data_IF_010668257500
#
_entry.id   IF_010668257500
#
_cell.length_a   1.000
_cell.length_b   1.000
_cell.length_c   1.000
_cell.angle_alpha   90.00
_cell.angle_beta   90.00
_cell.angle_gamma   90.00
#
_symmetry.space_group_name_H-M   'P 1'
#
loop_
_entity.id
_entity.type
_entity.pdbx_description
1 polymer ?
#
# COMPACT_ATOMS: atom_id res chain seq x y z
N UNK A 1 23.85 -4.19 25.34
CA UNK A 1 24.58 -3.45 24.95
C UNK A 1 24.02 -1.86 25.13
N UNK A 2 22.92 -1.32 25.67
CA UNK A 2 23.10 0.19 25.76
C UNK A 2 23.26 0.48 27.98
N UNK A 3 23.37 -1.49 28.05
CA UNK A 3 23.85 -1.29 29.19
C UNK A 3 25.84 -0.76 29.42
N UNK A 4 26.24 -1.62 28.41
CA UNK A 4 27.43 -0.89 28.10
C UNK A 4 28.10 0.14 27.83
N UNK A 5 27.22 1.17 27.19
CA UNK A 5 27.58 1.76 26.73
C UNK A 5 27.16 3.08 27.90
N UNK A 6 26.32 2.53 28.55
CA UNK A 6 25.98 3.74 29.72
C UNK A 6 26.88 3.55 30.82
N UNK A 7 27.47 2.37 30.95
CA UNK A 7 28.84 2.17 31.90
C UNK A 7 29.93 2.67 31.37
N UNK A 8 30.50 3.10 30.33
CA UNK A 8 31.65 3.54 29.63
C UNK A 8 31.36 4.85 29.63
N UNK A 9 30.21 5.62 29.58
CA UNK A 9 30.00 6.83 29.63
C UNK A 9 29.18 7.30 30.65
N UNK A 10 29.63 7.43 31.53
CA UNK A 10 29.08 7.61 32.91
C UNK A 10 27.58 7.95 33.03
N UNK A 11 26.74 7.38 32.08
CA UNK A 11 25.20 7.51 32.35
C UNK A 11 24.94 6.22 33.89
N UNK A 12 24.11 7.07 34.86
CA UNK A 12 24.01 6.71 35.87
C UNK A 12 22.70 5.80 35.92
N UNK A 13 21.85 5.30 34.70
CA UNK A 13 20.91 4.77 34.44
C UNK A 13 20.55 4.51 33.21
N UNK A 14 20.15 3.29 32.94
CA UNK A 14 19.62 2.71 31.79
C UNK A 14 18.42 2.14 32.00
N UNK A 15 18.02 3.00 30.98
CA UNK A 15 16.42 2.49 31.19
C UNK A 15 15.77 1.39 30.62
N UNK A 16 15.02 0.45 31.32
CA UNK A 16 14.91 -0.87 30.25
C UNK A 16 14.53 -1.36 29.33
N UNK A 17 13.96 -2.02 28.80
CA UNK A 17 13.53 -2.35 26.81
C UNK A 17 11.97 -2.45 27.72
N UNK A 18 11.68 -2.58 28.81
CA UNK A 18 9.94 -2.91 28.96
C UNK A 18 9.52 -1.22 29.26
N UNK A 19 10.53 -0.25 30.20
CA UNK A 19 10.52 1.08 30.53
C UNK A 19 10.30 1.68 29.18
N UNK A 20 10.92 0.83 27.83
CA UNK A 20 10.99 1.59 26.78
C UNK A 20 9.50 1.79 26.04
N UNK A 21 9.46 0.57 26.09
CA UNK A 21 7.89 0.18 25.62
C UNK A 21 6.78 0.48 26.22
N UNK A 22 6.65 0.71 27.62
CA UNK A 22 5.82 1.28 28.27
C UNK A 22 5.40 2.79 27.77
N UNK A 23 6.66 3.45 27.63
CA UNK A 23 6.34 4.93 27.27
C UNK A 23 6.18 4.88 25.64
N UNK A 24 6.55 4.13 24.63
CA UNK A 24 6.20 4.21 23.30
C UNK A 24 4.24 3.89 22.96
N UNK A 25 3.86 3.13 24.31
CA UNK A 25 2.61 2.69 24.74
C UNK A 25 1.68 4.23 25.16
N UNK A 26 2.12 4.62 25.81
CA UNK A 26 1.70 5.47 26.52
C UNK A 26 2.07 6.80 25.49
N UNK A 27 2.77 7.15 24.53
CA UNK A 27 3.00 8.19 23.45
C UNK A 27 1.67 7.86 22.29
N UNK A 28 1.41 6.48 22.35
CA UNK A 28 0.77 6.20 21.13
C UNK A 28 -0.53 5.93 21.96
N UNK A 29 -1.06 5.87 22.88
CA UNK A 29 -2.14 6.02 23.75
C UNK A 29 -2.52 7.93 23.54
N UNK A 30 -1.83 8.52 24.24
CA UNK A 30 -2.06 9.91 23.82
C UNK A 30 -2.74 10.84 22.61
N UNK A 31 -1.40 10.21 21.65
CA UNK A 31 -1.71 10.56 20.11
C UNK A 31 -2.69 10.32 19.53
N UNK A 32 -3.44 8.79 19.86
CA UNK A 32 -4.63 8.38 19.54
C UNK A 32 -5.45 9.30 20.14
N UNK A 33 -6.12 9.13 21.48
CA UNK A 33 -7.02 10.45 22.02
C UNK A 33 -6.49 11.70 21.33
N UNK A 34 -5.56 12.29 20.94
CA UNK A 34 -5.47 13.43 20.92
C UNK A 34 -6.05 13.84 19.58
N UNK A 35 -5.30 12.69 18.47
CA UNK A 35 -6.18 12.92 17.03
C UNK A 35 -7.18 13.84 16.35
N UNK A 36 -8.15 12.67 17.15
CA UNK A 36 -10.00 13.22 16.74
C UNK A 36 -10.02 14.81 17.42
N UNK A 37 -9.27 15.05 18.28
CA UNK A 37 -9.64 16.94 19.13
C UNK A 37 -8.68 17.22 18.33
N UNK A 38 -7.43 17.17 17.45
CA UNK A 38 -6.86 18.00 16.89
C UNK A 38 -7.65 18.37 15.30
N UNK A 39 -8.10 17.58 14.86
CA UNK A 39 -9.01 17.44 13.90
C UNK A 39 -10.29 18.22 14.17
N UNK A 40 -10.99 18.24 14.87
CA UNK A 40 -12.13 18.94 15.24
C UNK A 40 -11.66 20.45 15.68
N UNK A 41 -10.53 21.13 16.57
CA UNK A 41 -10.26 21.92 16.89
C UNK A 41 -9.88 22.97 15.77
N UNK A 42 -9.03 22.34 14.74
CA UNK A 42 -8.61 22.74 13.86
C UNK A 42 -9.10 23.11 12.56
N UNK A 43 -10.53 22.65 12.59
CA UNK A 43 -11.58 22.37 11.84
C UNK A 43 -10.83 22.30 10.41
N UNK A 44 -9.86 21.19 10.23
CA UNK A 44 -9.31 20.93 8.81
C UNK A 44 -10.11 20.18 8.55
N UNK A 45 -10.37 20.63 6.43
CA UNK A 45 -10.77 19.48 5.92
C UNK A 45 -9.94 18.19 5.50
N UNK A 46 -10.82 17.12 6.12
CA UNK A 46 -10.12 15.43 6.03
C UNK A 46 -11.07 14.58 5.14
N UNK A 47 -10.40 13.33 5.15
CA UNK A 47 -11.12 12.14 4.92
C UNK A 47 -10.69 11.19 5.22
N UNK A 48 -10.57 10.23 4.89
CA UNK A 48 -10.55 8.67 5.85
C UNK A 48 -9.35 7.85 4.92
N UNK A 49 -8.73 7.23 5.02
CA UNK A 49 -7.93 5.73 4.59
C UNK A 49 -8.34 4.99 5.60
N UNK A 50 -8.74 3.47 5.09
CA UNK A 50 -9.33 2.33 6.17
C UNK A 50 -8.74 1.43 4.96
N UNK A 51 -8.87 0.88 6.36
CA UNK A 51 -8.26 -1.24 6.04
C UNK A 51 -8.29 -1.72 6.88
N UNK A 52 -8.62 -3.13 6.46
CA UNK A 52 -8.64 -4.18 7.52
C UNK A 52 -7.70 -5.65 7.86
N UNK A 53 -6.65 -5.16 6.89
CA UNK A 53 -5.56 -5.87 6.30
C UNK A 53 -4.51 -6.75 7.91
N UNK A 54 -4.50 -6.87 8.76
CA UNK A 54 -4.38 -7.24 9.56
C UNK A 54 -5.01 -8.29 10.42
N UNK A 55 -4.30 -9.79 10.35
CA UNK A 55 -4.59 -10.87 11.11
C UNK A 55 -3.83 -10.93 12.36
N UNK A 56 -4.32 -10.72 13.51
CA UNK A 56 -3.67 -11.06 14.20
C UNK A 56 -4.00 -11.93 15.30
N UNK A 57 -3.18 -13.25 15.40
CA UNK A 57 -3.96 -14.17 16.10
C UNK A 57 -5.44 -15.05 15.06
N UNK A 58 -6.62 -14.87 15.69
CA UNK A 58 -7.75 -15.32 15.43
C UNK A 58 -8.75 -13.57 15.24
N UNK A 59 -7.80 -12.64 15.42
CA UNK A 59 -8.20 -11.46 14.99
C UNK A 59 -8.00 -10.75 13.97
N UNK A 60 -8.72 -9.69 13.56
CA UNK A 60 -8.68 -8.71 12.71
C UNK A 60 -8.64 -7.01 13.05
N UNK A 61 -7.63 -6.25 12.47
CA UNK A 61 -7.46 -4.91 12.27
C UNK A 61 -8.11 -4.24 11.59
N UNK A 62 -9.25 -3.32 12.47
CA UNK A 62 -9.62 -2.03 11.24
C UNK A 62 -8.55 -1.35 11.96
N UNK A 63 -8.16 -0.32 10.64
CA UNK A 63 -7.45 0.47 11.17
C UNK A 63 -8.39 1.74 10.05
N UNK A 64 -8.32 3.35 10.81
CA UNK A 64 -8.84 4.56 10.26
C UNK A 64 -7.77 5.45 10.53
N UNK A 65 -7.11 5.92 9.23
CA UNK A 65 -6.22 7.04 9.10
C UNK A 65 -7.18 8.43 8.81
N UNK A 66 -7.21 9.76 9.43
CA UNK A 66 -7.07 10.71 8.85
C UNK A 66 -6.28 11.62 7.66
N UNK A 67 -6.54 11.45 6.63
CA UNK A 67 -5.67 12.25 5.71
C UNK A 67 -6.03 13.77 5.53
N UNK A 68 -5.15 14.65 4.79
CA UNK A 68 -6.24 15.95 4.30
C UNK A 68 -6.97 15.60 3.22
N UNK A 69 -7.91 16.27 3.12
CA UNK A 69 -8.96 16.11 2.09
C UNK A 69 -8.53 16.27 0.48
N UNK A 70 -8.01 17.18 0.84
CA UNK A 70 -6.79 17.83 -1.00
C UNK A 70 -5.85 17.27 -0.72
N UNK A 71 -4.87 16.82 -1.85
CA UNK A 71 -3.73 16.14 -1.73
C UNK A 71 -2.67 17.10 -1.66
N UNK A 72 -1.57 17.13 -0.50
CA UNK A 72 -0.89 18.17 -0.12
C UNK A 72 0.28 18.57 -1.11
N UNK A 73 0.11 18.24 -2.59
CA UNK A 73 1.02 18.17 -3.90
C UNK A 73 2.39 17.51 -3.70
N UNK A 74 2.84 16.05 -3.07
CA UNK A 74 2.74 15.23 -2.73
C UNK A 74 2.42 13.63 -2.35
N UNK A 75 3.31 13.07 -2.66
CA UNK A 75 2.33 11.39 -2.17
C UNK A 75 2.80 11.25 -0.06
N UNK A 76 1.52 11.02 0.62
CA UNK A 76 0.85 10.84 1.43
C UNK A 76 2.34 10.66 2.19
N UNK A 77 2.85 11.16 3.56
CA UNK A 77 3.60 10.63 3.96
C UNK A 77 3.09 10.43 5.51
N UNK A 78 3.73 9.97 6.70
CA UNK A 78 3.60 9.33 7.98
C UNK A 78 2.81 10.51 9.14
N UNK A 79 3.54 11.88 8.48
CA UNK A 79 3.08 13.55 9.07
C UNK A 79 2.21 13.96 8.69
N UNK A 80 1.46 13.81 7.75
CA UNK A 80 0.40 13.88 6.81
C UNK A 80 -0.99 13.76 7.21
N UNK A 81 -0.59 12.58 8.39
CA UNK A 81 -1.92 11.58 8.80
C UNK A 81 -1.97 11.55 10.19
N UNK A 82 -2.81 10.96 10.66
CA UNK A 82 -3.40 11.32 11.81
C UNK A 82 -4.36 9.39 12.26
N UNK A 83 -3.76 9.01 13.48
CA UNK A 83 -4.58 7.32 13.45
C UNK A 83 -5.83 7.42 14.16
N UNK A 84 -6.98 7.77 13.58
CA UNK A 84 -8.53 7.91 14.10
C UNK A 84 -9.26 7.13 14.72
N UNK A 85 -8.84 5.48 14.33
CA UNK A 85 -9.92 4.34 14.81
C UNK A 85 -8.46 3.20 14.70
N UNK A 86 -8.63 2.48 15.80
CA UNK A 86 -7.60 1.19 15.87
C UNK A 86 -8.98 0.30 16.66
N UNK A 87 -9.54 -0.45 15.48
CA UNK A 87 -10.36 -1.47 16.45
C UNK A 87 -9.65 -2.80 15.90
N UNK A 88 -10.41 -4.42 16.70
CA UNK A 88 -10.20 -5.27 16.98
C UNK A 88 -11.18 -5.99 17.09
N UNK A 89 -11.39 -7.05 16.15
CA UNK A 89 -12.52 -7.46 15.96
C UNK A 89 -12.68 -9.56 15.20
N UNK A 90 -13.04 -10.17 15.56
CA UNK A 90 -12.78 -11.57 14.92
C UNK A 90 -13.15 -11.37 13.42
N UNK A 91 -13.90 -10.74 12.95
CA UNK A 91 -14.24 -10.03 11.71
C UNK A 91 -15.26 -9.10 11.52
N UNK A 92 -15.38 -8.15 10.37
CA UNK A 92 -16.24 -7.30 10.77
C UNK A 92 -16.82 -7.60 9.17
N UNK A 93 -17.99 -7.05 9.48
CA UNK A 93 -19.06 -6.57 8.48
C UNK A 93 -19.50 -5.03 7.91
N UNK A 94 -20.04 -4.99 7.07
CA UNK A 94 -20.14 -3.68 6.96
C UNK A 94 -20.99 -2.37 8.03
N UNK A 95 -21.90 -3.18 8.50
CA UNK A 95 -22.62 -2.19 9.71
C UNK A 95 -21.62 -2.21 10.96
N UNK A 96 -20.81 -3.17 11.18
CA UNK A 96 -19.96 -2.98 12.23
C UNK A 96 -18.75 -1.68 12.15
N UNK A 97 -18.46 -1.48 10.34
CA UNK A 97 -17.08 -0.83 10.32
C UNK A 97 -17.83 0.51 10.01
N UNK A 98 -19.53 0.75 9.29
CA UNK A 98 -19.78 2.08 9.11
C UNK A 98 -20.40 2.40 11.27
N UNK A 99 -20.24 1.45 11.59
CA UNK A 99 -20.73 2.04 13.27
C UNK A 99 -19.64 2.33 13.64
N UNK A 100 -18.38 1.94 13.41
CA UNK A 100 -16.89 2.53 13.86
C UNK A 100 -17.07 3.76 12.83
N UNK A 101 -16.69 3.99 11.85
CA UNK A 101 -16.70 5.06 11.14
C UNK A 101 -17.34 6.78 11.32
N UNK A 102 -19.12 6.11 11.90
CA UNK A 102 -19.70 7.28 12.57
C UNK A 102 -19.31 7.26 13.85
N UNK A 103 -19.35 6.43 15.09
CA UNK A 103 -18.56 7.18 16.53
C UNK A 103 -17.36 7.78 16.59
N UNK A 104 -16.15 7.97 15.34
CA UNK A 104 -15.48 8.87 14.61
C UNK A 104 -15.46 10.23 14.34
N UNK A 105 -17.15 9.87 13.10
CA UNK A 105 -17.54 11.38 12.63
C UNK A 105 -17.91 12.11 13.82
N UNK A 106 -18.71 11.24 14.75
CA UNK A 106 -19.44 12.02 15.62
C UNK A 106 -18.80 12.57 16.76
N UNK A 107 -17.67 12.13 17.17
CA UNK A 107 -16.38 12.62 18.19
C UNK A 107 -15.67 13.44 17.41
N UNK A 108 -15.49 13.64 16.30
CA UNK A 108 -14.73 15.22 15.44
C UNK A 108 -16.00 16.04 15.33
N UNK A 109 -17.26 15.59 15.06
CA UNK A 109 -18.54 16.40 14.89
C UNK A 109 -19.12 17.04 13.41
N UNK A 110 -18.06 16.66 12.69
CA UNK A 110 -18.13 16.87 11.11
C UNK A 110 -17.77 15.94 10.56
N UNK A 111 -18.67 15.25 8.92
CA UNK A 111 -18.12 14.36 7.68
C UNK A 111 -16.90 14.61 7.30
N UNK A 112 -15.82 13.45 6.84
CA UNK A 112 -14.79 13.52 6.14
C UNK A 112 -15.67 13.99 4.91
N UNK A 113 -14.58 14.25 3.41
CA UNK A 113 -15.28 14.69 2.35
C UNK A 113 -15.18 13.41 1.53
N UNK A 114 -13.90 11.94 1.76
CA UNK A 114 -14.14 10.69 1.49
C UNK A 114 -13.98 9.90 1.93
N UNK A 115 -14.23 8.62 1.48
CA UNK A 115 -13.43 7.39 2.13
C UNK A 115 -12.54 6.90 1.13
N UNK A 116 -11.17 6.61 1.31
CA UNK A 116 -10.52 5.80 0.41
C UNK A 116 -9.98 4.45 1.08
N UNK A 117 -10.65 3.10 0.27
CA UNK A 117 -10.20 1.99 0.50
C UNK A 117 -9.64 1.00 -0.46
N UNK A 118 -9.36 -0.16 -0.16
CA UNK A 118 -9.31 -1.24 -1.19
C UNK A 118 -10.69 -1.32 -1.60
N UNK A 119 -10.86 -2.35 -2.32
CA UNK A 119 -12.33 -2.92 -3.32
C UNK A 119 -13.15 -4.15 -2.45
N UNK A 120 -12.32 -4.02 -1.59
CA UNK A 120 -13.41 -4.80 -0.36
C UNK A 120 -14.81 -4.66 -0.20
N UNK A 121 -15.30 -5.75 -0.58
CA UNK A 121 -16.86 -5.23 -0.60
C UNK A 121 -17.27 -4.52 1.02
N UNK A 122 -17.04 -5.28 1.58
CA UNK A 122 -17.25 -4.36 3.27
C UNK A 122 -17.35 -2.78 3.64
N UNK A 123 -16.12 -2.37 2.93
CA UNK A 123 -15.77 -1.43 2.87
C UNK A 123 -16.57 -0.24 2.14
N UNK A 124 -16.96 -0.76 1.23
CA UNK A 124 -17.61 -0.24 0.11
C UNK A 124 -19.23 -0.07 0.73
N UNK A 125 -19.87 -1.01 1.08
CA UNK A 125 -21.09 -1.28 1.88
C UNK A 125 -21.04 -0.10 2.77
N UNK A 126 -19.93 -0.48 4.09
CA UNK A 126 -19.86 0.76 5.22
C UNK A 126 -20.04 1.75 4.39
N UNK A 127 -19.35 2.12 3.76
CA UNK A 127 -18.96 3.61 2.76
C UNK A 127 -20.71 4.50 2.89
N UNK A 128 -20.86 3.58 1.61
CA UNK A 128 -22.48 3.69 1.04
C UNK A 128 -23.38 3.66 2.51
N UNK A 129 -23.47 3.06 3.56
CA UNK A 129 -24.47 3.22 4.59
C UNK A 129 -24.08 4.44 5.28
N UNK A 130 -22.95 5.19 5.53
CA UNK A 130 -22.90 6.81 5.44
C UNK A 130 -23.29 7.48 4.79
N UNK A 131 -23.31 7.23 3.25
CA UNK A 131 -23.63 8.45 2.44
C UNK A 131 -22.55 9.27 1.72
N UNK A 132 -21.15 8.74 1.93
CA UNK A 132 -20.07 9.49 1.79
C UNK A 132 -19.67 8.76 0.52
N UNK A 133 -18.90 9.25 -0.29
CA UNK A 133 -18.33 9.57 -1.69
C UNK A 133 -17.40 7.94 -1.11
N UNK A 134 -17.01 6.88 -2.68
CA UNK A 134 -15.87 6.58 -1.81
C UNK A 134 -14.93 6.01 -3.06
N UNK A 135 -13.68 6.44 -2.79
CA UNK A 135 -12.50 6.46 -3.78
C UNK A 135 -12.02 4.76 -4.11
N UNK A 136 -11.96 4.23 -4.86
CA UNK A 136 -10.99 2.62 -4.57
C UNK A 136 -9.48 3.03 -4.87
N UNK A 137 -8.95 2.56 -4.02
CA UNK A 137 -7.39 2.57 -4.14
C UNK A 137 -6.61 1.78 -5.53
N UNK A 138 -5.93 2.65 -6.25
CA UNK A 138 -5.26 2.40 -7.54
C UNK A 138 -4.81 1.51 -7.63
N UNK A 139 -3.97 1.02 -6.47
CA UNK A 139 -2.63 -0.06 -6.45
C UNK A 139 -3.94 -1.19 -6.65
N UNK A 140 -4.73 -1.39 -5.79
CA UNK A 140 -5.41 -2.69 -5.92
C UNK A 140 -6.39 -3.05 -7.34
N UNK A 141 -7.08 -1.62 -7.45
CA UNK A 141 -7.78 -1.58 -8.50
C UNK A 141 -6.69 -1.77 -9.94
N UNK A 142 -5.96 -1.58 -10.09
CA UNK A 142 -4.72 -2.02 -11.61
C UNK A 142 -4.83 -3.60 -10.92
N UNK A 143 -4.15 -3.96 -9.58
CA UNK A 143 -3.97 -5.10 -9.50
C UNK A 143 -5.18 -6.00 -9.96
N UNK A 144 -6.01 -5.93 -9.94
CA UNK A 144 -7.88 -6.58 -10.47
C UNK A 144 -7.65 -6.70 -12.04
N UNK A 145 -7.16 -5.17 -12.24
CA UNK A 145 -7.13 -5.57 -14.24
C UNK A 145 -6.21 -6.25 -14.61
N UNK A 146 -5.25 -6.57 -13.79
CA UNK A 146 -4.02 -7.69 -14.36
C UNK A 146 -4.61 -9.15 -13.67
N UNK A 147 -5.01 -9.07 -12.74
CA UNK A 147 -5.82 -10.51 -12.25
C UNK A 147 -6.71 -11.04 -13.44
N UNK A 148 -8.07 -10.11 -13.81
CA UNK A 148 -8.75 -10.11 -14.87
C UNK A 148 -7.93 -10.80 -16.26
N UNK A 149 -7.00 -9.66 -16.73
CA UNK A 149 -6.05 -10.26 -17.87
C UNK A 149 -5.01 -11.48 -18.05
N UNK A 150 -4.89 -11.95 -17.25
CA UNK A 150 -3.93 -12.83 -16.65
C UNK A 150 -3.99 -14.48 -16.39
N UNK A 151 -5.09 -14.00 -14.87
CA UNK A 151 -5.31 -15.27 -13.84
C UNK A 151 -5.59 -16.76 -14.51
N UNK A 152 -5.93 -16.64 -16.15
CA UNK A 152 -6.57 -17.61 -16.36
C UNK A 152 -5.47 -17.73 -17.78
N UNK A 153 -4.21 -17.06 -18.38
CA UNK A 153 -3.61 -17.52 -19.16
C UNK A 153 -2.26 -18.12 -18.67
N UNK A 154 -2.79 -19.19 -20.10
CA UNK A 154 -1.48 -21.16 -19.48
C UNK A 154 -0.52 -20.14 -19.43
N UNK A 155 0.06 -19.44 -20.98
CA UNK A 155 1.92 -19.15 -21.17
C UNK A 155 2.15 -18.25 -19.34
N UNK A 156 1.40 -17.00 -19.30
CA UNK A 156 1.66 -16.62 -17.73
C UNK A 156 1.57 -17.41 -16.88
N UNK A 157 0.95 -18.71 -16.48
CA UNK A 157 0.82 -19.23 -15.31
C UNK A 157 2.54 -20.34 -15.50
N UNK A 158 2.50 -20.54 -16.66
CA UNK A 158 3.74 -21.42 -17.00
C UNK A 158 5.16 -20.64 -16.66
N UNK A 159 4.49 -19.49 -17.16
CA UNK A 159 6.07 -18.58 -16.54
C UNK A 159 6.08 -18.09 -15.49
N UNK A 160 5.00 -17.94 -14.38
CA UNK A 160 5.26 -18.09 -13.00
C UNK A 160 5.46 -19.99 -12.82
N UNK A 161 5.50 -20.74 -13.23
CA UNK A 161 5.90 -22.08 -12.60
C UNK A 161 7.62 -22.48 -13.03
N UNK A 162 7.66 -21.64 -13.81
CA UNK A 162 9.00 -21.87 -14.35
C UNK A 162 10.27 -20.99 -13.11
N UNK A 163 9.77 -19.89 -13.29
CA UNK A 163 9.98 -19.03 -11.94
C UNK A 163 10.53 -19.53 -10.89
N UNK A 164 9.24 -19.86 -10.14
CA UNK A 164 9.38 -21.02 -8.62
C UNK A 164 10.46 -22.14 -9.24
N UNK A 165 10.29 -22.90 -10.13
CA UNK A 165 11.08 -24.19 -10.36
C UNK A 165 12.53 -23.74 -10.22
N UNK A 166 13.20 -22.84 -10.83
CA UNK A 166 14.41 -22.15 -10.91
C UNK A 166 14.94 -21.37 -9.62
N UNK A 167 13.86 -20.97 -8.70
CA UNK A 167 14.18 -20.25 -7.78
C UNK A 167 14.34 -21.50 -6.52
N UNK A 168 13.59 -22.87 -6.40
CA UNK A 168 14.06 -24.16 -5.61
C UNK A 168 14.77 -24.47 -6.26
N UNK A 169 15.39 -24.70 -7.41
CA UNK A 169 16.37 -25.01 -7.75
C UNK A 169 17.86 -24.11 -7.31
N UNK A 170 17.89 -23.33 -7.62
CA UNK A 170 19.02 -22.41 -7.22
C UNK A 170 19.52 -21.42 -6.32
N UNK A 171 18.34 -21.48 -5.12
CA UNK A 171 18.10 -20.66 -4.45
C UNK A 171 19.83 -20.26 -3.28
N UNK A 172 20.40 -22.11 -3.57
CA UNK A 172 21.74 -21.93 -2.56
C UNK A 172 22.94 -22.41 -3.04
N UNK A 173 22.90 -22.33 -4.62
CA UNK A 173 23.88 -22.29 -5.50
C UNK A 173 24.48 -20.58 -5.87
N UNK A 174 25.55 -20.79 -6.72
CA UNK A 174 26.46 -19.53 -7.18
C UNK A 174 25.34 -18.61 -7.69
N UNK A 175 24.56 -19.51 -8.89
CA UNK A 175 23.09 -18.41 -9.30
C UNK A 175 22.20 -17.52 -8.50
N UNK A 176 22.11 -17.81 -7.10
CA UNK A 176 21.12 -17.65 -5.94
C UNK A 176 21.41 -15.91 -6.26
N UNK A 177 22.10 -15.02 -6.61
CA UNK A 177 21.36 -13.73 -7.31
C UNK A 177 21.12 -13.07 -8.32
N UNK A 178 20.75 -14.46 -9.55
CA UNK A 178 19.94 -13.89 -10.55
C UNK A 178 18.81 -14.40 -10.37
N UNK A 179 18.27 -15.52 -9.09
CA UNK A 179 16.73 -15.72 -9.00
C UNK A 179 15.62 -14.49 -9.04
N UNK A 180 14.12 -15.21 -9.22
CA UNK A 180 13.16 -14.02 -8.98
C UNK A 180 12.79 -13.73 -7.67
N UNK A 181 12.07 -12.80 -7.44
CA UNK A 181 11.80 -12.19 -6.43
C UNK A 181 11.37 -13.63 -5.96
N UNK A 182 11.05 -13.02 -4.29
CA UNK A 182 9.94 -14.11 -3.58
C UNK A 182 8.53 -14.20 -4.12
N UNK A 183 7.84 -15.19 -4.60
CA UNK A 183 6.76 -15.57 -4.96
C UNK A 183 5.68 -15.18 -3.59
N UNK A 184 5.78 -15.62 -2.28
CA UNK A 184 4.84 -14.90 -1.19
C UNK A 184 4.18 -13.89 -1.68
N UNK A 185 4.85 -12.96 -1.98
CA UNK A 185 4.21 -11.58 -1.79
C UNK A 185 3.33 -11.57 -3.19
N UNK A 186 3.17 -12.30 -4.49
CA UNK A 186 2.73 -12.41 -5.71
C UNK A 186 0.90 -13.24 -5.66
N UNK A 187 0.43 -13.48 -4.49
CA UNK A 187 -0.71 -13.98 -3.98
C UNK A 187 -2.02 -12.78 -4.73
N UNK A 188 -1.41 -11.57 -4.90
CA UNK A 188 -1.80 -10.46 -5.65
C UNK A 188 -1.36 -10.04 -6.94
N UNK A 189 -1.76 -9.35 -7.69
CA UNK A 189 -0.80 -8.84 -8.84
C UNK A 189 -0.14 -7.49 -8.37
N UNK A 190 -0.66 -6.96 -7.61
CA UNK A 190 -0.04 -5.67 -7.25
C UNK A 190 1.27 -5.89 -7.08
N UNK A 191 2.11 -7.12 -6.67
CA UNK A 191 3.72 -7.15 -6.55
C UNK A 191 4.10 -7.83 -7.96
N UNK A 192 3.60 -7.56 -9.12
CA UNK A 192 3.99 -8.08 -10.48
C UNK A 192 5.17 -7.06 -10.74
N UNK A 193 5.05 -5.77 -10.27
CA UNK A 193 6.31 -4.72 -10.62
C UNK A 193 7.89 -5.48 -10.60
N UNK A 194 8.14 -6.29 -9.26
CA UNK A 194 9.49 -6.86 -9.00
C UNK A 194 9.62 -7.89 -9.79
N UNK A 195 8.70 -8.61 -10.60
CA UNK A 195 8.53 -9.62 -11.00
C UNK A 195 9.05 -9.18 -12.98
N UNK A 196 8.34 -8.20 -12.85
CA UNK A 196 8.81 -7.92 -14.54
C UNK A 196 9.62 -7.22 -14.30
N UNK A 197 10.25 -6.58 -13.63
CA UNK A 197 11.70 -5.84 -13.63
C UNK A 197 12.59 -6.75 -13.67
N UNK A 198 12.65 -7.92 -12.62
CA UNK A 198 13.17 -8.59 -13.17
C UNK A 198 13.98 -9.60 -14.31
N UNK A 199 12.19 -10.03 -14.62
CA UNK A 199 12.90 -10.43 -16.27
C UNK A 199 12.55 -9.77 -17.28
N UNK A 200 13.14 -8.47 -17.33
CA UNK A 200 13.60 -7.48 -18.44
C UNK A 200 14.82 -7.10 -17.70
N UNK A 201 15.41 -7.35 -16.69
CA UNK A 201 16.51 -7.18 -16.40
C UNK A 201 17.53 -8.17 -16.94
N UNK A 202 16.89 -9.41 -16.60
CA UNK A 202 17.47 -10.63 -16.87
C UNK A 202 17.65 -10.86 -18.54
N UNK A 203 16.23 -10.47 -18.85
CA UNK A 203 16.49 -10.61 -20.37
C UNK A 203 17.78 -9.81 -21.01
N UNK A 204 17.53 -8.36 -20.78
CA UNK A 204 18.41 -7.67 -21.58
C UNK A 204 20.02 -8.22 -20.77
N UNK A 205 20.14 -9.26 -20.23
CA UNK A 205 21.46 -9.07 -19.59
C UNK A 205 21.58 -10.76 -19.91
N UNK A 206 20.72 -11.13 -20.81
CA UNK A 206 20.96 -12.62 -21.17
C UNK A 206 22.12 -12.97 -21.66
N UNK A 207 22.58 -12.52 -22.63
CA UNK A 207 23.81 -12.91 -23.65
C UNK A 207 24.78 -12.63 -22.78
N UNK A 208 24.89 -12.11 -21.83
CA UNK A 208 26.23 -11.68 -21.00
C UNK A 208 26.31 -12.43 -19.83
N UNK A 209 25.90 -13.46 -19.74
CA UNK A 209 25.38 -14.75 -18.97
C UNK A 209 26.26 -15.80 -19.45
N UNK A 210 27.00 -16.33 -18.52
CA UNK A 210 27.97 -17.73 -18.99
C UNK A 210 26.93 -18.92 -18.94
N UNK A 211 27.16 -20.00 -19.92
CA UNK A 211 26.48 -21.28 -21.09
C UNK A 211 25.93 -21.59 -19.51
N UNK A 212 26.21 -21.90 -17.91
CA UNK A 212 25.49 -22.57 -17.34
C UNK A 212 24.31 -21.87 -16.64
N UNK A 213 24.40 -20.38 -16.94
CA UNK A 213 23.39 -19.13 -16.33
C UNK A 213 22.61 -19.23 -17.35
N UNK A 214 22.94 -19.20 -18.54
CA UNK A 214 21.54 -19.07 -19.45
C UNK A 214 21.04 -20.72 -19.57
N UNK A 215 21.39 -21.98 -19.67
CA UNK A 215 20.71 -23.02 -19.18
C UNK A 215 19.71 -22.36 -17.93
N UNK A 216 20.03 -22.45 -17.12
CA UNK A 216 19.43 -21.99 -16.21
C UNK A 216 18.38 -21.34 -16.09
N UNK A 217 18.19 -20.38 -16.81
CA UNK A 217 17.67 -19.11 -16.64
C UNK A 217 16.56 -19.51 -18.76
N UNK A 218 16.80 -20.22 -19.67
CA UNK A 218 16.61 -20.44 -21.05
C UNK A 218 14.87 -19.97 -20.99
N UNK A 219 13.95 -20.32 -20.64
CA UNK A 219 12.88 -20.02 -20.52
C UNK A 219 13.01 -18.32 -20.65
N UNK A 220 13.54 -17.40 -20.03
CA UNK A 220 13.17 -16.22 -20.00
C UNK A 220 13.31 -15.31 -21.67
N UNK A 221 13.82 -16.18 -22.48
CA UNK A 221 14.00 -15.52 -23.81
C UNK A 221 12.41 -16.12 -24.41
N UNK A 222 12.39 -17.56 -24.16
CA UNK A 222 11.07 -17.98 -24.56
C UNK A 222 9.67 -16.91 -24.35
N UNK A 223 10.22 -16.56 -23.45
CA UNK A 223 8.29 -15.56 -22.73
C UNK A 223 8.90 -13.95 -22.68
N UNK A 224 9.68 -13.97 -23.61
CA UNK A 224 9.74 -12.42 -24.55
C UNK A 224 8.80 -11.56 -24.28
N UNK A 225 7.82 -11.91 -25.66
CA UNK A 225 6.52 -11.45 -25.92
C UNK A 225 5.76 -10.80 -24.48
N UNK A 226 5.91 -12.02 -23.68
CA UNK A 226 4.79 -11.57 -22.14
C UNK A 226 5.60 -10.56 -21.43
N UNK A 227 6.65 -10.56 -21.13
CA UNK A 227 7.45 -9.73 -20.62
C UNK A 227 7.84 -8.44 -21.35
N UNK A 228 7.67 -8.00 -22.53
CA UNK A 228 7.42 -6.94 -22.68
C UNK A 228 6.09 -6.41 -22.43
N UNK A 229 4.91 -7.32 -23.17
CA UNK A 229 3.68 -6.92 -22.61
C UNK A 229 3.36 -6.47 -21.41
N UNK A 230 3.69 -7.06 -20.30
CA UNK A 230 3.71 -6.85 -19.03
C UNK A 230 4.74 -5.81 -18.14
N UNK A 231 5.60 -5.26 -18.77
CA UNK A 231 6.31 -4.14 -18.89
C UNK A 231 5.70 -2.71 -19.49
N UNK A 232 5.21 -3.18 -20.16
CA UNK A 232 4.71 -1.67 -21.07
C UNK A 232 3.14 -1.52 -20.18
N UNK A 233 1.86 -2.11 -19.43
CA UNK A 233 1.23 -2.44 -18.49
C UNK A 233 1.93 -1.56 -17.58
N UNK A 234 3.40 -2.06 -16.91
CA UNK A 234 3.28 -1.84 -15.74
C UNK A 234 4.33 -0.17 -16.03
N UNK A 235 4.92 0.17 -16.72
CA UNK A 235 5.02 1.56 -17.25
C UNK A 235 3.61 2.66 -17.59
N UNK A 236 3.07 2.18 -18.17
CA UNK A 236 1.79 2.77 -18.38
C UNK A 236 1.42 3.03 -16.31
N UNK A 237 1.20 2.18 -15.33
CA UNK A 237 0.87 2.02 -14.60
C UNK A 237 1.46 2.71 -13.41
N UNK A 238 3.35 2.39 -13.65
CA UNK A 238 3.70 3.68 -13.02
C UNK A 238 3.71 4.98 -12.73
N UNK A 239 3.69 5.37 -14.36
CA UNK A 239 3.53 7.07 -14.36
C UNK A 239 1.81 7.86 -13.68
N UNK A 240 1.01 6.66 -14.38
CA UNK A 240 -0.21 7.25 -13.94
C UNK A 240 -0.81 7.76 -12.16
N UNK A 241 0.46 5.99 -11.83
CA UNK A 241 0.25 6.27 -9.83
C UNK A 241 1.48 7.22 -9.70
N UNK A 242 2.09 7.63 -9.95
CA UNK A 242 3.02 8.69 -9.43
C UNK A 242 2.77 10.59 -10.23
N UNK A 243 1.87 10.29 -10.60
CA UNK A 243 1.32 11.93 -10.82
C UNK A 243 0.13 11.83 -10.25
N UNK A 244 -0.70 10.64 -9.92
CA UNK A 244 -2.27 10.52 -8.90
C UNK A 244 -1.56 10.49 -7.26
N UNK A 245 -0.85 9.78 -6.86
CA UNK A 245 0.00 10.35 -6.12
C UNK A 245 0.35 11.66 -5.50
N UNK A 246 1.41 12.23 -6.63
CA UNK A 246 2.06 13.63 -6.13
C UNK A 246 1.13 15.06 -6.54
N UNK A 247 0.04 14.70 -7.09
CA UNK A 247 -0.11 16.24 -7.57
C UNK A 247 -1.72 15.72 -7.17
N UNK A 248 -2.67 14.09 -6.57
CA UNK A 248 -3.68 14.29 -6.34
C UNK A 248 -4.55 13.81 -7.77
N UNK A 249 -5.72 13.54 -8.01
CA UNK A 249 -6.83 13.19 -8.77
C UNK A 249 -7.43 14.57 -8.65
N UNK A 250 -7.47 15.15 -9.65
CA UNK A 250 -8.59 16.05 -10.33
C UNK A 250 -8.75 15.96 -11.67
N UNK A 251 -9.94 16.80 -12.39
CA UNK A 251 -10.36 16.88 -13.39
C UNK A 251 -9.42 17.65 -15.02
N UNK A 252 -8.18 18.38 -14.59
CA UNK A 252 -7.95 18.30 -15.14
C UNK A 252 -6.71 17.44 -15.03
N UNK A 253 -6.17 16.53 -13.96
CA UNK A 253 -5.04 16.07 -14.40
C UNK A 253 -6.12 14.10 -15.04
N UNK A 254 -7.29 14.01 -14.96
CA UNK A 254 -7.53 12.92 -14.86
C UNK A 254 -7.75 13.29 -16.85
N UNK A 255 -8.04 14.36 -17.55
CA UNK A 255 -7.84 14.38 -18.68
C UNK A 255 -6.46 14.31 -19.33
N UNK A 256 -5.14 14.78 -18.68
CA UNK A 256 -4.01 14.58 -18.85
C UNK A 256 -3.40 13.45 -19.06
N UNK A 257 -4.49 12.47 -18.28
CA UNK A 257 -3.92 11.22 -18.51
C UNK A 257 -4.49 10.51 -19.12
N UNK A 258 -5.57 10.65 -19.46
CA UNK A 258 -6.21 10.56 -20.49
C UNK A 258 -5.82 10.20 -22.05
N UNK A 259 -5.28 11.45 -22.36
CA UNK A 259 -4.40 11.73 -23.46
C UNK A 259 -2.85 11.10 -24.04
N UNK A 260 -2.14 11.13 -22.41
CA UNK A 260 -1.10 10.12 -22.21
C UNK A 260 -1.37 8.32 -22.55
N UNK A 261 -2.29 8.12 -21.85
CA UNK A 261 -2.94 6.39 -22.30
C UNK A 261 -3.27 6.24 -24.11
N UNK A 262 -4.25 7.53 -24.56
CA UNK A 262 -4.32 7.33 -25.70
C UNK A 262 -3.26 7.66 -26.71
N UNK A 263 -2.46 8.61 -26.06
CA UNK A 263 -1.00 8.46 -27.19
C UNK A 263 0.34 7.25 -27.16
N UNK A 264 0.43 6.87 -26.34
CA UNK A 264 1.45 6.18 -25.68
C UNK A 264 1.23 4.69 -25.64
N UNK A 265 -0.33 4.27 -25.46
CA UNK A 265 -0.65 2.82 -24.75
C UNK A 265 -1.58 2.21 -25.55
N UNK A 266 -2.05 2.81 -26.48
CA UNK A 266 -3.31 2.52 -27.15
C UNK A 266 -2.57 1.63 -28.37
N UNK A 267 -2.34 -0.10 -28.25
CA UNK A 267 -1.60 -0.99 -29.22
C UNK A 267 -2.84 -2.20 -30.19
N UNK A 268 -2.79 -1.65 -31.13
CA UNK A 268 -3.76 -2.09 -32.34
C UNK A 268 -3.79 -3.58 -32.23
N UNK A 269 -2.25 -3.85 -32.25
CA UNK A 269 -2.19 -5.49 -32.39
C UNK A 269 -1.84 -5.87 -31.28
N UNK A 270 -2.52 -5.62 -30.06
CA UNK A 270 -2.61 -5.93 -28.57
C UNK A 270 -3.52 -5.74 -28.04
N UNK A 271 -4.86 -6.77 -27.97
CA UNK A 271 -6.04 -6.42 -27.46
C UNK A 271 -5.78 -6.41 -26.06
N UNK A 272 -5.70 -7.07 -25.35
CA UNK A 272 -5.15 -7.16 -24.40
C UNK A 272 -4.38 -6.26 -23.26
N UNK A 273 -3.39 -6.10 -23.40
CA UNK A 273 -3.01 -4.49 -23.05
C UNK A 273 -3.49 -3.33 -23.53
N UNK A 274 -4.21 -3.16 -24.95
CA UNK A 274 -5.32 -2.22 -25.00
C UNK A 274 -6.23 -2.05 -23.91
N UNK A 275 -6.89 -3.33 -23.95
CA UNK A 275 -8.27 -3.43 -22.87
C UNK A 275 -7.74 -3.08 -21.45
N UNK A 276 -6.86 -3.83 -20.88
CA UNK A 276 -5.84 -3.09 -19.53
C UNK A 276 -6.15 -1.88 -19.84
N UNK A 277 -5.45 -0.74 -20.61
CA UNK A 277 -5.33 0.84 -20.54
C UNK A 277 -6.73 1.54 -20.58
N UNK A 278 -7.18 0.94 -21.33
CA UNK A 278 -9.30 1.30 -20.87
C UNK A 278 -9.99 1.09 -19.96
N UNK A 279 -9.94 0.08 -19.01
CA UNK A 279 -9.80 -0.07 -17.47
C UNK A 279 -9.39 1.13 -16.69
N UNK A 280 -7.83 1.08 -16.82
CA UNK A 280 -7.85 2.48 -16.29
C UNK A 280 -7.94 3.92 -16.64
N UNK A 281 -8.46 3.97 -17.96
CA UNK A 281 -8.89 5.12 -17.97
C UNK A 281 -10.19 5.13 -17.60
N UNK A 282 -11.34 4.43 -17.76
CA UNK A 282 -12.41 4.05 -17.27
C UNK A 282 -12.51 4.22 -15.48
N UNK A 283 -11.74 3.56 -14.75
CA UNK A 283 -11.17 4.00 -13.88
C UNK A 283 -11.31 5.29 -12.83
N UNK A 284 -10.25 5.76 -13.98
CA UNK A 284 -9.81 7.33 -13.63
C UNK A 284 -10.76 8.07 -14.27
N UNK A 285 -12.16 7.97 -14.74
CA UNK A 285 -13.17 9.09 -15.19
C UNK A 285 -14.00 8.20 -14.18
N UNK A 286 -14.17 7.65 -13.57
CA UNK A 286 -15.16 7.29 -12.60
C UNK A 286 -14.63 7.68 -11.32
N UNK A 287 -13.24 7.96 -11.11
CA UNK A 287 -13.06 8.29 -9.69
C UNK A 287 -13.13 9.90 -10.19
N UNK A 288 -13.02 10.53 -11.07
CA UNK A 288 -13.29 12.12 -11.11
C UNK A 288 -14.41 12.68 -11.71
N UNK A 289 -15.54 11.39 -11.71
CA UNK A 289 -16.76 11.80 -11.25
C UNK A 289 -16.91 12.30 -9.89
N UNK A 290 -16.23 11.88 -9.31
CA UNK A 290 -16.75 11.76 -7.53
C UNK A 290 -16.38 13.57 -7.31
N UNK A 291 -15.47 13.94 -8.01
CA UNK A 291 -14.63 15.56 -7.58
C UNK A 291 -15.60 16.59 -8.10
N UNK A 292 -15.57 17.79 -7.12
CA UNK A 292 -15.83 18.89 -8.03
C UNK A 292 -15.19 20.19 -8.40
N UNK A 293 -15.20 20.20 -9.48
CA UNK A 293 -14.13 21.80 -9.78
C UNK A 293 -13.23 22.11 -9.14
N UNK A 294 -12.03 21.93 -9.08
CA UNK A 294 -10.94 22.84 -8.46
C UNK A 294 -10.54 21.50 -7.15
N UNK A 295 -10.85 20.66 -6.88
CA UNK A 295 -10.83 19.38 -5.98
C UNK A 295 -9.73 18.56 -6.34
N UNK A 296 -8.71 18.13 -5.64
CA UNK A 296 -8.06 17.18 -5.67
C UNK A 296 -7.22 15.93 -4.91
N UNK A 297 -8.32 14.58 -4.88
CA UNK A 297 -8.32 13.63 -4.16
C UNK A 297 -7.25 12.41 -4.11
N UNK A 298 -6.92 12.02 -3.33
CA UNK A 298 -6.06 11.18 -3.09
C UNK A 298 -6.99 9.43 -3.57
N UNK A 299 -5.63 9.09 -4.32
CA UNK A 299 -6.98 7.73 -4.59
C UNK A 299 -5.31 6.48 -4.36
N UNK A 300 -4.23 6.90 -3.48
CA UNK A 300 -3.67 5.81 -2.93
C UNK A 300 -3.68 5.85 -0.84
N UNK A 301 -3.79 4.40 -1.10
CA UNK A 301 -3.88 3.91 -0.01
C UNK A 301 -2.57 3.22 0.60
N UNK A 302 -1.06 3.53 -0.02
CA UNK A 302 0.03 2.60 0.05
C UNK A 302 0.42 3.37 1.69
N UNK A 303 -0.11 4.58 1.98
CA UNK A 303 0.08 4.77 3.36
C UNK A 303 -0.25 4.30 4.49
N UNK A 304 -1.64 3.99 4.46
CA UNK A 304 -1.87 2.75 5.57
C UNK A 304 -1.39 1.41 5.78
N UNK A 305 -0.55 0.90 4.23
CA UNK A 305 0.02 -0.28 4.26
C UNK A 305 1.54 -0.08 4.57
N UNK A 306 2.19 1.06 4.37
CA UNK A 306 3.72 1.59 4.70
C UNK A 306 3.56 1.07 6.13
N UNK A 307 2.36 1.34 7.36
CA UNK A 307 2.36 1.63 8.49
C UNK A 307 2.25 0.27 8.93
N UNK A 308 1.23 -0.21 8.46
CA UNK A 308 1.13 -1.78 8.67
C UNK A 308 2.60 -2.74 8.06
N UNK A 309 3.12 -2.07 7.39
CA UNK A 309 4.58 -2.78 7.17
C UNK A 309 5.35 -2.69 8.11
N UNK A 310 6.02 -1.07 8.86
CA UNK A 310 6.10 -1.24 9.90
C UNK A 310 5.78 -1.94 11.55
N UNK A 311 4.78 -2.12 11.88
CA UNK A 311 3.66 -2.37 12.81
C UNK A 311 4.72 -4.43 12.42
N UNK A 312 4.23 -4.86 11.42
CA UNK A 312 4.55 -6.10 11.45
C UNK A 312 6.18 -6.54 11.42
N UNK A 313 6.82 -5.85 11.14
CA UNK A 313 8.27 -5.91 11.45
C UNK A 313 8.45 -6.04 12.94
N UNK A 314 7.86 -5.13 13.82
CA UNK A 314 8.19 -4.82 15.15
C UNK A 314 7.51 -5.96 15.80
N UNK A 315 5.91 -6.65 15.80
CA UNK A 315 4.98 -7.34 16.41
C UNK A 315 5.94 -9.15 16.63
N UNK A 316 5.87 -9.03 17.32
CA UNK A 316 5.89 -10.86 17.84
C UNK A 316 6.06 -11.50 16.83
N UNK A 317 6.72 -12.58 16.48
CA UNK A 317 6.45 -13.43 15.45
C UNK A 317 5.79 -14.88 15.59
N UNK A 318 5.56 -14.78 17.26
CA UNK A 318 4.79 -15.87 17.87
C UNK A 318 3.00 -15.45 17.41
N UNK A 319 2.43 -16.51 16.72
CA UNK A 319 1.00 -16.62 16.20
C UNK A 319 -0.01 -16.49 17.06
N UNK A 320 0.10 -17.32 18.71
CA UNK A 320 -0.70 -17.42 19.48
C UNK A 320 -1.10 -16.12 20.19
N UNK A 321 0.11 -15.14 20.11
CA UNK A 321 -0.57 -14.00 20.54
C UNK A 321 -1.85 -13.21 20.18
N UNK A 322 -2.76 -12.54 20.51
CA UNK A 322 -3.87 -12.24 19.87
C UNK A 322 -3.28 -10.29 20.48
N UNK A 323 -4.24 -9.73 19.97
CA UNK A 323 -3.82 -7.90 19.63
C UNK A 323 -3.60 -7.68 21.30
N UNK A 324 -2.08 -7.13 21.60
CA UNK A 324 -2.00 -6.43 22.37
C UNK A 324 -1.68 -4.80 22.85
N UNK A 325 -1.59 -4.23 23.37
CA UNK A 325 -1.68 -2.96 24.04
C UNK A 325 -0.22 -2.14 22.52
N UNK A 326 0.53 -3.32 22.02
CA UNK A 326 1.56 -2.68 21.25
C UNK A 326 0.90 -2.46 19.97
N UNK A 327 -0.45 -2.46 19.77
CA UNK A 327 -0.68 -2.11 18.40
C UNK A 327 -0.99 -0.75 18.38
N UNK A 328 -0.96 0.32 19.86
CA UNK A 328 -0.72 1.86 20.20
C UNK A 328 0.95 2.33 19.42
N UNK A 329 1.40 1.27 19.39
CA UNK A 329 2.63 1.58 18.09
C UNK A 329 2.31 2.45 17.17
N UNK A 330 1.14 1.45 16.24
CA UNK A 330 0.68 2.15 14.92
C UNK A 330 0.61 3.78 15.18
N UNK A 331 0.03 4.44 16.30
CA UNK A 331 0.01 5.92 16.54
C UNK A 331 1.47 6.77 16.26
N UNK A 332 2.65 6.00 17.18
CA UNK A 332 3.67 6.71 17.94
C UNK A 332 4.42 6.75 16.20
N UNK A 333 4.13 5.80 15.65
CA UNK A 333 4.85 5.64 14.51
C UNK A 333 4.72 6.48 13.34
N UNK A 334 3.90 7.53 13.29
CA UNK A 334 3.76 9.08 12.85
C UNK A 334 4.87 10.28 12.83
N UNK A 335 5.67 10.14 14.15
CA UNK A 335 6.73 10.81 14.32
C UNK A 335 7.64 10.66 13.55
N UNK A 336 8.49 11.53 13.37
CA UNK A 336 9.89 11.57 12.52
C UNK A 336 10.58 11.57 13.34
N UNK A 337 11.72 10.70 14.10
CA UNK A 337 12.74 11.22 14.92
C UNK A 337 13.25 12.77 14.67
N UNK A 338 13.30 13.31 13.67
CA UNK A 338 14.29 14.82 13.52
C UNK A 338 13.43 15.91 14.12
N UNK A 339 11.71 15.30 14.83
CA UNK A 339 11.22 16.79 15.16
C UNK A 339 11.11 16.44 17.04
N UNK A 340 12.85 15.83 17.29
CA UNK A 340 12.51 15.59 19.05
C UNK A 340 14.10 16.91 19.01
N UNK A 341 13.96 17.70 18.35
CA UNK A 341 14.99 18.99 18.99
C UNK A 341 14.23 19.65 20.21
N UNK A 342 14.99 19.04 21.80
CA UNK A 342 14.69 20.17 22.36
C UNK A 342 15.25 21.44 21.93
N UNK A 343 14.34 22.89 22.31
CA UNK A 343 14.99 23.83 22.02
C UNK A 343 15.10 23.91 23.51
N UNK A 344 16.35 24.12 24.33
CA UNK A 344 16.43 24.87 25.21
C UNK A 344 17.53 25.82 25.18
#
# INVERSE_FOLDING_TARGET
MLSVIGEEYGVAKVVSHQTVSDWVKTAGLAMYKEARRVIRDSKMRYSFVVDESITIGSQKLLLVLAIPAECPGHALRHEDVKVVGIFVEKSWKAEDVARKLQEIVDEIGYKPEYVLSDNGHNLVKATSNLELPHHKDIGHTFGLFLEEAYDDDKRFNEFKELMRKARLQYHLTDKAFLLPPNQRAMARFMNLFNWVDWAVRLLLSYEQLNEEQKLAFVFVPAYKDLIWELAEAMKCYTHVLEKVKNEGLSIRLCKELRDYIVRNHIYPGNLRLTGIMMKVWNYLKEEASLLKPGQTHNLSSDIIESIFGIFKQKKSPNHLYGVTPFVLFLTSSMRHPASLHPQF
#
